data_IF_461088989529
#
_entry.id   IF_461088989529
#
_cell.length_a   1.000
_cell.length_b   1.000
_cell.length_c   1.000
_cell.angle_alpha   90.00
_cell.angle_beta   90.00
_cell.angle_gamma   90.00
#
_symmetry.space_group_name_H-M   'P 1'
#
loop_
_entity.id
_entity.type
_entity.pdbx_description
1 polymer ?
#
# COMPACT_ATOMS: atom_id res chain seq x y z
N UNK A 1 -35.32 21.19 14.00
CA UNK A 1 -33.97 20.47 13.89
C UNK A 1 -33.37 19.63 14.87
N UNK A 2 -33.28 18.61 14.40
CA UNK A 2 -32.51 17.21 14.76
C UNK A 2 -30.86 17.81 15.03
N UNK A 3 -30.23 17.52 16.24
CA UNK A 3 -29.40 17.64 16.50
C UNK A 3 -28.64 16.79 15.71
N UNK A 4 -27.42 17.16 14.73
CA UNK A 4 -26.57 15.85 13.92
C UNK A 4 -25.39 15.69 14.99
N UNK A 5 -25.46 14.50 15.73
CA UNK A 5 -24.10 13.43 16.20
C UNK A 5 -22.56 14.09 15.52
N UNK A 6 -21.90 14.00 16.25
CA UNK A 6 -20.98 13.92 16.01
C UNK A 6 -20.25 12.73 15.22
N UNK A 7 -19.69 12.93 14.24
CA UNK A 7 -19.32 11.28 13.99
C UNK A 7 -18.61 10.79 14.00
N UNK A 8 -17.98 11.20 15.44
CA UNK A 8 -17.15 10.13 16.55
C UNK A 8 -17.95 9.42 17.38
N UNK A 9 -19.50 10.39 17.87
CA UNK A 9 -20.82 9.24 18.49
C UNK A 9 -20.93 8.13 17.62
N UNK A 10 -21.24 9.21 16.46
CA UNK A 10 -21.58 7.77 15.53
C UNK A 10 -20.79 6.73 15.33
N UNK A 11 -19.23 7.47 15.06
CA UNK A 11 -18.28 6.13 15.18
C UNK A 11 -18.25 5.12 16.33
N UNK A 12 -18.35 5.43 17.24
CA UNK A 12 -18.65 4.62 18.64
C UNK A 12 -19.97 4.39 18.84
N UNK A 13 -21.15 4.47 18.48
CA UNK A 13 -22.58 4.02 18.43
C UNK A 13 -22.19 3.05 17.08
N UNK A 14 -21.37 3.00 16.59
CA UNK A 14 -21.22 1.61 15.09
C UNK A 14 -20.38 0.90 16.17
N UNK A 15 -19.40 1.10 17.08
CA UNK A 15 -18.25 0.23 17.09
C UNK A 15 -19.20 -0.76 18.70
N UNK A 16 -20.07 -0.07 18.99
CA UNK A 16 -21.04 -0.74 20.27
C UNK A 16 -21.41 -1.68 19.48
N UNK A 17 -22.45 -1.36 18.40
CA UNK A 17 -23.89 -2.22 17.83
C UNK A 17 -22.26 -3.66 17.01
N UNK A 18 -21.18 -3.35 16.32
CA UNK A 18 -20.47 -4.55 16.27
C UNK A 18 -19.61 -5.36 17.59
N UNK A 19 -19.79 -4.93 18.76
CA UNK A 19 -19.24 -5.66 19.97
C UNK A 19 -20.76 -6.39 19.61
N UNK A 20 -21.60 -6.30 20.09
CA UNK A 20 -22.93 -6.69 20.37
C UNK A 20 -23.79 -7.73 19.25
N UNK A 21 -22.94 -7.58 18.06
CA UNK A 21 -23.12 -8.52 16.68
C UNK A 21 -21.98 -9.52 16.74
N UNK A 22 -20.89 -9.36 16.97
CA UNK A 22 -19.56 -10.21 16.57
C UNK A 22 -18.97 -10.74 17.79
N UNK A 23 -19.05 -10.47 19.05
CA UNK A 23 -18.72 -10.81 20.27
C UNK A 23 -19.31 -10.60 21.60
N UNK A 24 -20.76 -10.95 21.08
CA UNK A 24 -21.78 -11.50 22.37
C UNK A 24 -20.93 -11.62 23.75
N UNK A 25 -20.24 -12.82 23.75
CA UNK A 25 -19.73 -13.85 25.32
C UNK A 25 -18.81 -12.71 25.34
N UNK A 26 -18.47 -11.62 25.11
CA UNK A 26 -17.03 -10.76 25.82
C UNK A 26 -18.16 -9.74 26.91
N UNK A 27 -17.36 -10.32 28.29
CA UNK A 27 -17.99 -9.77 29.64
C UNK A 27 -18.27 -8.26 29.45
N UNK A 28 -19.49 -7.99 30.18
CA UNK A 28 -19.91 -6.60 30.28
C UNK A 28 -18.54 -5.72 30.63
N UNK A 29 -17.92 -5.92 31.49
CA UNK A 29 -16.79 -5.24 32.27
C UNK A 29 -15.73 -4.92 31.40
N UNK A 30 -15.63 -5.74 30.45
CA UNK A 30 -14.42 -5.77 29.31
C UNK A 30 -14.88 -4.75 28.31
N UNK A 31 -15.81 -4.76 27.80
CA UNK A 31 -16.33 -4.33 26.95
C UNK A 31 -15.98 -2.50 26.26
N UNK A 32 -16.49 -1.45 28.06
CA UNK A 32 -15.51 -0.35 27.83
C UNK A 32 -14.14 0.29 27.27
N UNK A 33 -13.43 -1.13 27.66
CA UNK A 33 -11.82 -1.50 27.31
C UNK A 33 -11.72 -1.37 25.82
N UNK A 34 -12.36 -2.61 25.02
CA UNK A 34 -12.14 -2.47 24.15
C UNK A 34 -12.50 -1.71 23.42
N UNK A 35 -13.57 -0.71 23.26
CA UNK A 35 -13.93 0.49 22.93
C UNK A 35 -13.46 1.32 22.91
N UNK A 36 -12.28 1.75 23.94
CA UNK A 36 -11.72 2.61 24.29
C UNK A 36 -10.08 2.13 23.53
N UNK A 37 -9.93 0.65 23.28
CA UNK A 37 -8.94 0.14 22.69
C UNK A 37 -8.86 0.60 21.21
N UNK A 38 -10.35 0.12 20.64
CA UNK A 38 -10.48 0.23 19.44
C UNK A 38 -10.61 2.04 18.40
N UNK A 39 -11.11 2.87 19.48
CA UNK A 39 -11.16 4.11 19.02
C UNK A 39 -9.69 4.87 19.28
N UNK A 40 -8.60 4.45 20.26
CA UNK A 40 -7.74 5.13 20.36
C UNK A 40 -6.25 4.14 19.24
N UNK A 41 -6.69 2.79 18.87
CA UNK A 41 -5.44 2.27 18.30
C UNK A 41 -6.43 2.98 16.23
N UNK A 42 -7.23 3.10 16.01
CA UNK A 42 -7.57 3.92 14.54
C UNK A 42 -7.28 4.99 14.90
N UNK A 43 -7.16 6.06 16.05
CA UNK A 43 -6.67 7.54 15.94
C UNK A 43 -5.01 7.09 15.36
N UNK A 44 -4.54 6.36 16.58
CA UNK A 44 -2.81 6.41 16.87
C UNK A 44 -2.68 5.96 15.14
N UNK A 45 -3.33 5.04 14.26
CA UNK A 45 -2.71 4.60 13.61
C UNK A 45 -2.22 5.74 12.28
N UNK A 46 -3.85 6.67 11.96
CA UNK A 46 -3.92 7.15 11.15
C UNK A 46 -2.54 8.89 11.79
N UNK A 47 -2.40 8.96 12.81
CA UNK A 47 -1.36 9.94 13.90
C UNK A 47 -0.35 9.16 13.26
N UNK A 48 0.35 8.23 13.73
CA UNK A 48 1.58 7.62 13.14
C UNK A 48 1.77 7.55 11.59
N UNK A 49 0.77 7.11 10.77
CA UNK A 49 1.10 7.68 9.23
C UNK A 49 1.16 9.14 9.11
N UNK A 50 0.46 9.77 9.48
CA UNK A 50 0.88 11.65 9.15
C UNK A 50 2.24 11.72 10.04
N UNK A 51 2.75 11.38 10.71
CA UNK A 51 4.45 10.97 11.40
C UNK A 51 5.17 11.13 10.42
N UNK A 52 5.00 9.56 10.02
CA UNK A 52 5.73 9.10 9.13
C UNK A 52 5.91 9.90 8.18
N UNK A 53 5.23 10.44 7.59
CA UNK A 53 5.03 11.24 6.52
C UNK A 53 5.43 12.68 6.87
N UNK A 54 5.68 13.02 7.95
CA UNK A 54 6.85 14.14 8.56
C UNK A 54 8.06 13.84 8.52
N UNK A 55 8.48 12.78 8.96
CA UNK A 55 9.80 12.12 9.66
C UNK A 55 10.17 11.89 8.17
N UNK A 56 9.37 11.42 6.71
CA UNK A 56 10.23 11.43 5.40
C UNK A 56 11.02 12.57 4.72
N UNK A 57 10.11 13.87 4.92
CA UNK A 57 11.15 15.05 4.70
C UNK A 57 12.14 15.26 5.28
N UNK A 58 12.86 14.73 6.51
CA UNK A 58 14.14 15.13 7.01
C UNK A 58 15.03 14.30 6.94
N UNK A 59 15.25 13.03 5.92
CA UNK A 59 15.93 11.51 5.56
C UNK A 59 16.05 11.17 6.97
N UNK A 60 15.79 10.54 8.15
CA UNK A 60 15.66 10.13 9.17
C UNK A 60 15.75 8.28 8.74
N UNK A 61 16.68 8.23 8.41
CA UNK A 61 16.77 6.98 7.85
C UNK A 61 15.97 4.92 8.78
N UNK A 62 15.19 5.26 9.16
CA UNK A 62 14.73 4.39 10.29
C UNK A 62 13.50 3.81 9.42
N UNK A 63 13.38 2.66 9.82
CA UNK A 63 12.53 1.10 9.04
C UNK A 63 11.08 1.55 9.47
N UNK A 64 10.28 2.25 9.37
CA UNK A 64 9.50 2.66 10.32
C UNK A 64 8.28 2.86 9.91
N UNK A 65 7.38 1.93 8.75
CA UNK A 65 6.37 0.99 9.58
C UNK A 65 5.79 1.22 10.42
N UNK A 66 4.39 1.04 10.87
CA UNK A 66 3.19 1.18 11.39
C UNK A 66 2.21 -0.03 12.52
N UNK A 67 2.86 -0.74 13.21
CA UNK A 67 2.04 -2.58 13.41
C UNK A 67 0.56 -1.86 14.98
N UNK A 68 -0.68 -1.93 13.76
CA UNK A 68 -1.19 -2.26 14.58
C UNK A 68 -1.97 -3.13 15.21
N UNK A 69 -1.67 -4.34 15.33
CA UNK A 69 -1.55 -5.24 16.78
C UNK A 69 -0.41 -5.10 17.87
N UNK A 70 0.56 -4.08 17.34
CA UNK A 70 1.26 -3.57 18.98
C UNK A 70 0.87 -2.22 19.22
N UNK A 71 -0.27 -1.59 18.47
CA UNK A 71 -1.05 -0.52 19.00
C UNK A 71 -1.51 -0.89 19.65
N UNK A 72 -2.36 -1.93 19.52
CA UNK A 72 -3.23 -3.34 20.48
C UNK A 72 -2.79 -3.41 21.48
N UNK A 73 -1.38 -3.96 21.84
CA UNK A 73 -0.97 -4.86 22.93
C UNK A 73 -0.04 -3.28 23.47
N UNK A 74 0.37 -2.06 23.31
CA UNK A 74 0.85 -1.01 23.84
C UNK A 74 -0.41 -0.83 24.51
N UNK A 75 -1.97 -0.71 24.08
CA UNK A 75 -2.61 0.06 24.89
C UNK A 75 -3.23 -0.37 26.18
N UNK A 76 -3.44 -2.08 25.81
CA UNK A 76 -3.60 -3.30 26.62
C UNK A 76 -2.60 -3.38 27.99
N UNK A 77 -0.97 -2.94 27.42
CA UNK A 77 -0.03 -3.41 28.46
C UNK A 77 -0.75 -1.91 29.34
N UNK A 78 -0.65 -1.37 29.28
CA UNK A 78 -1.35 0.42 29.80
C UNK A 78 -2.75 -0.01 30.47
N UNK A 79 -3.40 -0.78 30.70
CA UNK A 79 -4.26 -1.07 31.06
C UNK A 79 -4.74 -2.18 32.40
N UNK A 80 -5.02 -1.89 33.67
CA UNK A 80 -4.93 -2.58 35.03
C UNK A 80 -5.89 -3.76 34.49
N UNK A 81 -5.98 -4.61 33.72
CA UNK A 81 -6.34 -6.00 33.28
C UNK A 81 -5.23 -6.81 33.57
N UNK A 82 -6.00 -8.13 33.88
CA UNK A 82 -5.30 -9.65 34.55
C UNK A 82 -4.50 -10.08 32.97
N UNK A 83 -3.77 -11.20 32.70
CA UNK A 83 -2.99 -11.27 31.42
C UNK A 83 -4.69 -12.15 30.71
N UNK A 84 -5.38 -12.77 31.01
CA UNK A 84 -6.57 -13.51 30.70
C UNK A 84 -7.48 -12.32 30.15
N UNK A 85 -8.04 -11.35 30.71
CA UNK A 85 -8.61 -10.59 30.06
C UNK A 85 -7.84 -9.77 29.30
N UNK A 86 -6.33 -9.67 28.67
CA UNK A 86 -5.73 -8.68 28.40
C UNK A 86 -5.73 -9.54 26.89
N UNK A 87 -5.65 -10.91 26.90
CA UNK A 87 -5.50 -11.70 25.37
C UNK A 87 -6.80 -11.84 25.07
N UNK A 88 -8.69 -11.75 25.83
CA UNK A 88 -9.24 -11.35 25.75
C UNK A 88 -9.80 -10.06 24.97
N UNK A 89 -9.93 -9.03 25.28
CA UNK A 89 -9.63 -8.13 24.73
C UNK A 89 -8.74 -7.50 23.85
N UNK A 90 -7.33 -8.20 23.40
CA UNK A 90 -6.76 -8.76 22.14
C UNK A 90 -7.16 -8.95 20.52
N UNK A 91 -7.81 -10.21 21.33
CA UNK A 91 -8.61 -10.37 19.73
C UNK A 91 -10.13 -10.09 19.46
N UNK A 92 -10.92 -9.84 20.60
CA UNK A 92 -11.88 -8.67 20.39
C UNK A 92 -11.78 -7.65 19.73
N UNK A 93 -10.31 -6.89 19.97
CA UNK A 93 -10.24 -5.56 19.73
C UNK A 93 -9.70 -5.74 18.03
N UNK A 94 -8.54 -7.02 17.88
CA UNK A 94 -8.25 -7.18 16.44
C UNK A 94 -9.62 -7.28 15.71
N UNK A 95 -10.54 -8.38 16.17
CA UNK A 95 -11.25 -8.84 15.32
C UNK A 95 -12.14 -7.59 14.51
N UNK A 96 -12.32 -6.57 15.17
CA UNK A 96 -13.08 -5.46 15.33
C UNK A 96 -12.36 -4.22 14.53
N UNK A 97 -11.39 -4.14 14.61
CA UNK A 97 -10.64 -3.08 14.22
C UNK A 97 -10.29 -3.80 12.65
N UNK A 98 -9.97 -5.20 12.61
CA UNK A 98 -10.39 -5.72 10.91
C UNK A 98 -11.38 -5.48 10.26
N UNK A 99 -12.83 -5.77 11.06
CA UNK A 99 -14.05 -5.11 10.60
C UNK A 99 -14.19 -4.12 9.99
N UNK A 100 -13.55 -2.80 10.71
CA UNK A 100 -13.47 -1.42 10.98
C UNK A 100 -12.73 -0.97 9.57
N UNK A 101 -11.66 -2.02 9.31
CA UNK A 101 -10.76 -1.41 7.75
C UNK A 101 -11.16 -2.40 6.46
N UNK A 102 -11.54 -3.39 6.49
CA UNK A 102 -11.80 -4.28 5.58
C UNK A 102 -13.51 -4.44 5.29
N UNK A 103 -14.05 -4.41 6.03
CA UNK A 103 -15.93 -4.42 6.20
C UNK A 103 -16.63 -3.27 6.42
N UNK A 104 -15.70 -1.44 6.71
CA UNK A 104 -16.55 -0.05 7.35
C UNK A 104 -18.00 -0.25 7.07
N UNK A 105 -18.79 0.57 7.58
CA UNK A 105 -19.93 0.77 7.50
C UNK A 105 -19.77 2.71 6.93
N UNK A 106 -20.91 3.49 6.87
CA UNK A 106 -21.14 4.25 6.21
C UNK A 106 -20.07 5.39 7.48
N UNK A 107 -21.37 5.30 8.65
CA UNK A 107 -20.41 6.06 9.84
C UNK A 107 -18.97 5.83 10.02
N UNK A 108 -18.15 4.85 9.83
CA UNK A 108 -17.09 4.36 10.24
C UNK A 108 -16.43 4.85 9.16
N UNK A 109 -16.83 4.85 7.89
CA UNK A 109 -16.32 5.38 6.73
C UNK A 109 -15.98 7.09 6.93
N UNK A 110 -17.51 7.87 7.17
CA UNK A 110 -16.68 9.21 7.37
C UNK A 110 -15.89 9.45 8.64
N UNK A 111 -16.02 8.52 9.82
CA UNK A 111 -14.75 9.18 10.78
C UNK A 111 -13.66 8.48 10.65
N UNK A 112 -13.03 7.82 9.68
CA UNK A 112 -11.95 7.42 8.99
C UNK A 112 -11.26 8.39 7.92
N UNK A 113 -12.40 8.73 7.02
CA UNK A 113 -12.30 9.74 5.82
C UNK A 113 -11.97 11.42 7.29
N UNK A 114 -12.42 11.96 8.20
CA UNK A 114 -12.53 12.66 8.94
C UNK A 114 -11.13 12.71 9.69
N UNK A 115 -10.87 12.15 10.26
CA UNK A 115 -9.05 11.43 10.92
C UNK A 115 -8.41 11.85 9.86
N UNK A 116 -8.30 11.12 8.66
CA UNK A 116 -7.31 11.07 7.53
C UNK A 116 -7.54 13.03 7.20
N UNK A 117 -8.55 13.10 6.73
CA UNK A 117 -8.67 14.92 6.48
C UNK A 117 -8.15 15.74 6.78
N UNK A 118 -8.55 15.20 8.73
CA UNK A 118 -8.10 16.08 9.59
C UNK A 118 -6.38 16.08 9.71
N UNK A 119 -5.74 15.01 9.43
CA UNK A 119 -4.12 14.81 9.66
C UNK A 119 -3.81 15.49 8.31
N UNK A 120 -4.27 15.14 6.75
CA UNK A 120 -3.80 15.62 5.70
C UNK A 120 -4.09 17.25 5.65
N UNK A 121 -5.16 17.81 6.16
CA UNK A 121 -5.53 19.41 6.45
C UNK A 121 -4.53 20.00 7.57
N UNK A 122 -4.58 19.47 8.58
CA UNK A 122 -3.52 19.80 9.19
C UNK A 122 -1.94 19.97 8.68
N UNK A 123 -1.78 19.28 7.78
CA UNK A 123 -0.35 19.21 7.05
C UNK A 123 -0.61 20.39 5.88
N UNK A 124 -2.08 20.37 5.36
CA UNK A 124 -2.01 21.53 4.50
C UNK A 124 -2.54 22.78 4.87
N UNK A 125 -2.62 23.33 6.59
CA UNK A 125 -3.39 24.24 6.97
C UNK A 125 -2.20 25.81 6.71
N UNK A 126 -0.38 25.56 6.42
CA UNK A 126 0.01 26.57 5.77
C UNK A 126 0.34 26.19 4.24
N UNK A 127 -0.32 25.87 3.71
CA UNK A 127 -0.62 25.75 2.21
C UNK A 127 -1.26 26.07 1.17
N UNK A 128 -0.67 27.36 0.76
CA UNK A 128 -1.52 28.21 -0.60
C UNK A 128 -1.62 27.19 -1.55
N UNK A 129 -2.92 27.48 -2.32
CA UNK A 129 -3.72 26.97 -3.88
C UNK A 129 -2.48 26.46 -4.99
N UNK A 130 -1.03 27.11 -4.73
CA UNK A 130 -0.33 26.91 -5.55
C UNK A 130 0.21 25.48 -4.94
N UNK A 131 0.28 24.85 -3.86
CA UNK A 131 0.92 23.87 -3.47
C UNK A 131 -0.06 22.76 -4.52
N UNK A 132 -1.46 22.34 -3.91
CA UNK A 132 -2.37 21.86 -4.64
C UNK A 132 -2.08 21.49 -6.38
N UNK A 133 -1.36 22.52 -6.40
CA UNK A 133 -2.16 22.74 -8.09
C UNK A 133 -0.43 21.97 -8.67
N UNK A 134 0.58 22.16 -7.90
CA UNK A 134 1.51 21.84 -7.84
C UNK A 134 2.15 20.14 -7.94
N UNK A 135 1.01 19.86 -7.12
CA UNK A 135 0.74 17.98 -6.56
C UNK A 135 -0.01 17.63 -7.91
N UNK A 136 -0.88 18.06 -8.34
CA UNK A 136 -1.94 17.92 -9.76
C UNK A 136 -1.07 17.33 -10.62
N UNK A 137 0.11 18.54 -10.99
CA UNK A 137 0.64 18.91 -12.09
C UNK A 137 1.83 18.05 -12.10
N UNK A 138 2.50 17.37 -10.51
CA UNK A 138 3.33 16.39 -10.06
C UNK A 138 2.53 14.98 -10.54
N UNK A 139 1.33 14.80 -10.38
CA UNK A 139 1.02 13.34 -10.03
C UNK A 139 0.82 13.57 -12.19
N UNK A 140 0.30 14.02 -12.71
CA UNK A 140 -0.30 13.95 -14.29
C UNK A 140 1.48 13.70 -15.11
N UNK A 141 2.64 13.39 -14.37
CA UNK A 141 3.52 13.30 -15.21
C UNK A 141 4.28 11.88 -14.53
N UNK A 142 3.90 11.59 -13.46
CA UNK A 142 4.26 10.09 -13.17
C UNK A 142 4.12 8.98 -14.13
N UNK A 143 5.33 8.50 -14.35
CA UNK A 143 5.37 6.66 -14.63
C UNK A 143 5.82 5.90 -13.75
N UNK A 144 4.81 5.17 -13.96
CA UNK A 144 5.01 3.97 -12.16
C UNK A 144 5.28 3.04 -12.97
N UNK A 145 6.49 2.05 -13.11
CA UNK A 145 6.53 0.59 -13.38
C UNK A 145 6.37 -0.41 -12.23
N UNK A 146 5.01 -1.22 -12.25
CA UNK A 146 4.22 -1.72 -11.17
C UNK A 146 5.08 -3.25 -11.02
N UNK A 147 5.56 -3.38 -9.31
CA UNK A 147 5.88 -4.63 -8.91
C UNK A 147 4.95 -5.90 -9.08
N UNK A 148 5.44 -6.76 -8.79
CA UNK A 148 4.35 -8.24 -8.63
C UNK A 148 3.41 -8.49 -7.34
N UNK A 149 4.16 -8.04 -5.93
CA UNK A 149 3.66 -7.76 -5.09
C UNK A 149 2.74 -7.18 -5.06
N UNK A 150 2.74 -5.44 -5.69
CA UNK A 150 1.40 -4.90 -6.26
C UNK A 150 0.04 -5.23 -6.39
N UNK A 151 0.54 -5.84 -7.61
CA UNK A 151 -0.37 -6.65 -8.68
C UNK A 151 -0.85 -8.25 -7.70
N UNK A 152 -0.26 -8.78 -7.12
CA UNK A 152 -1.07 -10.11 -6.55
C UNK A 152 -1.91 -9.45 -4.76
N UNK A 153 -1.17 -8.08 -4.52
CA UNK A 153 -2.45 -7.91 -3.25
C UNK A 153 -3.52 -6.97 -4.31
N UNK A 154 -3.63 -6.55 -5.43
CA UNK A 154 -4.63 -6.03 -6.54
C UNK A 154 -5.76 -7.39 -6.92
N UNK A 155 -4.90 -8.38 -6.94
CA UNK A 155 -5.94 -9.56 -7.40
C UNK A 155 -6.66 -10.15 -6.29
N UNK A 156 -5.60 -9.96 -5.16
CA UNK A 156 -6.41 -10.68 -3.80
C UNK A 156 -7.99 -9.50 -3.46
N UNK A 157 -7.88 -8.27 -3.70
CA UNK A 157 -8.81 -8.00 -3.50
C UNK A 157 -10.08 -7.65 -4.66
N UNK A 158 -10.41 -8.73 -5.20
CA UNK A 158 -11.08 -8.55 -6.74
C UNK A 158 -13.03 -9.27 -5.70
N UNK A 159 -12.73 -10.00 -4.75
CA UNK A 159 -13.86 -10.06 -4.22
C UNK A 159 -14.41 -9.29 -2.72
N UNK A 160 -13.37 -8.61 -2.53
CA UNK A 160 -13.37 -7.57 -1.28
C UNK A 160 -14.82 -6.14 -2.01
N UNK A 161 -15.48 -6.05 -1.13
CA UNK A 161 -16.52 -5.21 -1.46
C UNK A 161 -15.82 -3.63 -2.23
N UNK A 162 -16.23 -2.96 -3.55
CA UNK A 162 -15.29 -2.26 -3.76
C UNK A 162 -15.39 -0.75 -3.31
N UNK A 163 -15.95 -0.42 -1.83
CA UNK A 163 -15.29 0.54 -1.48
C UNK A 163 -14.09 0.23 -0.61
N UNK A 164 -14.15 -1.07 -0.26
CA UNK A 164 -12.80 -1.41 0.70
C UNK A 164 -11.22 -1.59 -0.39
N UNK A 165 -11.31 -1.66 -1.38
CA UNK A 165 -10.19 -2.49 -2.77
C UNK A 165 -9.26 -1.11 -2.75
N UNK A 166 -8.28 -0.91 -1.46
CA UNK A 166 -7.34 0.41 -1.50
C UNK A 166 -6.60 0.62 -2.85
N UNK A 167 -5.78 -0.77 -2.75
CA UNK A 167 -4.99 -0.80 -3.65
C UNK A 167 -5.23 -0.70 -5.55
N UNK A 168 -6.24 -1.30 -5.74
CA UNK A 168 -7.10 -1.62 -6.74
C UNK A 168 -7.82 -0.33 -7.43
N UNK A 169 -8.59 0.69 -6.19
CA UNK A 169 -8.94 1.92 -6.07
C UNK A 169 -8.05 2.72 -6.59
N UNK A 170 -6.31 3.43 -5.65
CA UNK A 170 -5.50 4.04 -5.79
C UNK A 170 -5.12 3.83 -7.67
N UNK A 171 -4.83 2.58 -7.81
CA UNK A 171 -4.10 2.15 -9.01
C UNK A 171 -5.25 3.10 -10.18
N UNK A 172 -6.39 2.61 -9.84
CA UNK A 172 -7.89 3.27 -11.37
C UNK A 172 -7.39 4.98 -10.84
N UNK A 173 -7.73 5.30 -9.75
CA UNK A 173 -7.66 6.62 -9.69
C UNK A 173 -6.85 7.24 -10.53
N UNK A 174 -4.92 6.80 -10.06
CA UNK A 174 -3.86 7.24 -10.27
C UNK A 174 -3.95 7.07 -11.86
N UNK A 175 -4.60 6.22 -12.65
CA UNK A 175 -4.29 5.89 -13.92
C UNK A 175 -5.34 6.82 -14.59
N UNK A 176 -6.76 6.82 -14.34
CA UNK A 176 -7.96 7.82 -14.79
C UNK A 176 -7.43 9.46 -14.46
N UNK A 177 -6.62 9.70 -13.50
CA UNK A 177 -6.22 11.26 -13.45
C UNK A 177 -4.92 11.39 -14.51
N UNK A 178 -4.88 10.71 -15.35
CA UNK A 178 -3.57 10.32 -15.91
C UNK A 178 -2.19 9.94 -16.14
N UNK A 179 -2.09 9.20 -14.72
CA UNK A 179 -0.55 8.85 -14.92
C UNK A 179 -0.30 7.27 -15.72
N UNK A 180 0.91 7.53 -16.15
CA UNK A 180 0.91 6.06 -16.76
C UNK A 180 1.86 5.23 -16.11
N UNK A 181 1.01 3.94 -16.07
CA UNK A 181 1.52 2.50 -15.10
C UNK A 181 1.85 1.49 -16.11
N UNK A 182 2.76 0.96 -16.05
CA UNK A 182 3.58 0.05 -16.80
C UNK A 182 3.98 -1.48 -16.44
N UNK A 183 3.31 -2.16 -17.21
CA UNK A 183 3.59 -3.81 -16.55
C UNK A 183 4.28 -4.24 -17.48
N UNK A 184 5.60 -4.68 -16.79
CA UNK A 184 6.53 -5.71 -17.88
C UNK A 184 6.64 -6.97 -18.20
N UNK A 185 7.34 -7.54 -19.26
CA UNK A 185 7.19 -8.50 -19.73
C UNK A 185 7.48 -9.58 -18.51
N UNK A 186 8.25 -8.68 -17.78
CA UNK A 186 8.85 -10.33 -16.56
C UNK A 186 8.16 -10.14 -15.63
N UNK A 187 7.17 -9.20 -14.52
CA UNK A 187 6.68 -8.81 -13.86
C UNK A 187 5.12 -9.75 -13.84
N UNK A 188 4.84 -9.46 -15.39
CA UNK A 188 3.49 -10.45 -16.11
C UNK A 188 3.79 -11.89 -15.48
N UNK A 189 4.58 -12.78 -16.02
CA UNK A 189 5.21 -13.98 -15.96
C UNK A 189 5.48 -14.16 -14.20
N UNK A 190 5.80 -13.58 -13.97
CA UNK A 190 5.99 -13.87 -12.39
C UNK A 190 4.90 -13.78 -11.57
N UNK A 191 3.63 -12.85 -12.01
CA UNK A 191 2.33 -13.27 -11.02
C UNK A 191 1.61 -14.55 -11.65
N UNK A 192 1.81 -14.47 -13.23
CA UNK A 192 1.14 -15.72 -13.40
C UNK A 192 1.92 -17.35 -12.67
N UNK A 193 2.98 -17.13 -13.26
CA UNK A 193 3.81 -18.11 -12.05
C UNK A 193 3.65 -18.64 -10.03
N UNK A 194 3.28 -17.40 -9.93
CA UNK A 194 2.40 -16.93 -8.75
C UNK A 194 1.40 -17.43 -8.57
N UNK A 195 0.15 -17.28 -9.22
CA UNK A 195 -0.84 -17.77 -9.53
C UNK A 195 -1.05 -19.48 -9.77
N UNK A 196 0.04 -19.85 -10.48
CA UNK A 196 0.49 -21.15 -11.21
C UNK A 196 0.82 -21.91 -9.83
N UNK A 197 1.67 -21.42 -8.79
CA UNK A 197 1.93 -22.40 -7.67
C UNK A 197 0.89 -22.00 -6.37
N UNK A 198 0.16 -21.06 -6.31
CA UNK A 198 -1.15 -20.79 -5.96
C UNK A 198 -1.78 -21.79 -6.01
N UNK A 199 -2.12 -21.91 -7.18
CA UNK A 199 -3.48 -23.50 -7.97
C UNK A 199 -2.63 -24.79 -7.42
N UNK A 200 -1.55 -25.00 -7.33
CA UNK A 200 -0.93 -25.85 -7.21
C UNK A 200 -0.55 -26.37 -5.75
N UNK A 201 -0.53 -25.27 -4.64
CA UNK A 201 -0.46 -25.73 -3.11
C UNK A 201 -2.01 -25.75 -2.75
N UNK A 202 -2.82 -25.18 -3.26
CA UNK A 202 -4.48 -25.25 -3.09
C UNK A 202 -4.77 -26.36 -3.78
N UNK A 203 -4.27 -26.98 -4.31
CA UNK A 203 -4.49 -27.78 -5.17
C UNK A 203 -4.34 -29.66 -3.72
N UNK A 204 -2.57 -29.30 -3.82
CA UNK A 204 -1.97 -30.24 -3.05
C UNK A 204 -2.24 -30.53 -1.61
N UNK A 205 -2.65 -29.42 -0.65
CA UNK A 205 -2.86 -29.14 0.25
C UNK A 205 -4.29 -28.26 0.89
N UNK A 206 -4.88 -27.80 0.15
CA UNK A 206 -5.79 -27.23 0.96
C UNK A 206 -7.16 -27.55 0.40
N UNK A 207 -7.33 -28.22 -1.18
CA UNK A 207 -8.65 -28.70 -1.65
C UNK A 207 -9.74 -29.92 -0.90
N UNK A 208 -8.83 -30.77 -0.24
CA UNK A 208 -9.81 -31.61 0.26
C UNK A 208 -10.37 -31.45 1.82
N UNK A 209 -9.94 -30.28 2.12
CA UNK A 209 -10.53 -29.88 3.54
C UNK A 209 -11.53 -28.68 4.00
N UNK A 210 -11.28 -27.39 2.74
CA UNK A 210 -10.81 -26.40 2.82
C UNK A 210 -12.90 -25.64 3.49
N UNK A 211 -13.63 -27.01 3.17
CA UNK A 211 -14.74 -26.45 3.78
C UNK A 211 -14.99 -26.48 4.92
N UNK A 212 -13.60 -27.06 5.76
CA UNK A 212 -13.82 -27.31 7.45
C UNK A 212 -13.08 -26.17 7.90
N UNK A 213 -12.32 -25.22 7.69
CA UNK A 213 -11.84 -24.12 7.81
C UNK A 213 -11.98 -23.19 8.40
N UNK A 214 -11.74 -22.69 9.98
CA UNK A 214 -12.50 -21.65 10.79
C UNK A 214 -11.74 -20.39 10.35
N UNK A 215 -12.64 -19.23 10.72
CA UNK A 215 -11.75 -17.97 10.14
C UNK A 215 -10.81 -17.27 10.57
N UNK A 216 -10.32 -18.31 12.17
CA UNK A 216 -9.28 -17.76 12.74
C UNK A 216 -7.88 -18.50 12.35
N UNK A 217 -7.86 -19.71 11.53
CA UNK A 217 -6.70 -20.00 10.95
C UNK A 217 -6.11 -20.00 10.00
N UNK A 218 -7.11 -19.09 9.06
CA UNK A 218 -7.00 -18.40 7.58
C UNK A 218 -5.86 -17.16 8.07
N UNK A 219 -5.45 -16.91 8.98
CA UNK A 219 -4.27 -15.99 9.48
C UNK A 219 -3.11 -16.01 9.03
N UNK A 220 -2.67 -17.67 9.19
CA UNK A 220 -1.87 -18.11 9.15
C UNK A 220 -1.79 -19.08 7.76
N UNK A 221 -2.14 -18.73 6.63
CA UNK A 221 -1.76 -19.07 5.60
C UNK A 221 -0.66 -18.46 5.05
N UNK A 222 0.23 -18.44 4.35
CA UNK A 222 1.42 -17.79 3.78
C UNK A 222 0.66 -16.65 2.37
N UNK A 223 0.19 -17.57 1.78
CA UNK A 223 -0.36 -17.31 -0.08
C UNK A 223 -1.40 -16.06 0.63
N UNK A 224 -1.72 -15.01 0.19
CA UNK A 224 -2.12 -13.74 0.25
C UNK A 224 -3.82 -14.41 -0.80
N UNK A 225 -3.20 -15.22 -1.79
CA UNK A 225 -4.52 -15.18 -2.73
C UNK A 225 -5.71 -15.98 -2.16
N UNK A 226 -5.07 -17.20 -0.96
CA UNK A 226 -5.58 -18.44 -0.79
C UNK A 226 -5.85 -17.97 0.46
N UNK A 227 -5.57 -16.71 1.34
CA UNK A 227 -5.99 -15.86 2.46
C UNK A 227 -7.84 -15.44 1.71
N UNK A 228 -7.07 -14.58 0.67
CA UNK A 228 -8.40 -13.65 0.06
C UNK A 228 -10.07 -14.93 -0.71
N UNK A 229 -9.48 -15.83 -0.78
CA UNK A 229 -10.09 -16.96 -1.16
C UNK A 229 -11.20 -17.65 0.25
N UNK A 230 -10.23 -17.60 0.85
CA UNK A 230 -11.10 -18.27 2.44
C UNK A 230 -11.73 -17.33 3.25
N UNK A 231 -11.85 -15.90 2.95
CA UNK A 231 -12.06 -14.81 3.29
C UNK A 231 -13.48 -14.75 3.01
N UNK A 232 -13.94 -14.65 1.15
CA UNK A 232 -14.82 -14.58 0.56
C UNK A 232 -15.63 -16.08 0.83
N UNK A 233 -14.95 -17.05 0.86
CA UNK A 233 -15.76 -18.62 1.12
C UNK A 233 -16.30 -18.21 2.56
N UNK A 234 -15.72 -17.74 3.78
CA UNK A 234 -15.92 -18.36 5.11
C UNK A 234 -17.07 -16.82 5.47
N UNK A 235 -16.56 -15.81 4.88
CA UNK A 235 -17.64 -14.22 5.26
C UNK A 235 -18.11 -13.78 4.18
N UNK A 236 -19.24 -14.57 3.41
CA UNK A 236 -19.78 -13.95 2.13
C UNK A 236 -20.78 -12.72 2.26
N UNK A 237 -21.15 -12.65 3.41
CA UNK A 237 -21.72 -10.89 3.31
C UNK A 237 -21.31 -10.05 3.82
N UNK A 238 -19.36 -10.25 3.70
CA UNK A 238 -18.55 -8.92 3.64
C UNK A 238 -17.86 -8.92 2.47
N UNK A 239 -17.97 -9.64 1.39
CA UNK A 239 -17.51 -9.70 0.14
C UNK A 239 -18.72 -9.66 -0.98
N UNK A 240 -18.44 -9.14 -2.29
CA UNK A 240 -18.93 -8.70 -3.57
C UNK A 240 -19.89 -10.29 -4.12
N UNK A 241 -19.30 -11.19 -3.85
CA UNK A 241 -19.33 -12.56 -4.15
C UNK A 241 -18.59 -14.00 -3.39
N UNK A 242 -19.46 -15.38 -2.80
CA UNK A 242 -19.02 -16.19 -2.22
C UNK A 242 -18.57 -17.03 -3.19
N UNK A 243 -17.20 -17.52 -3.48
CA UNK A 243 -17.01 -18.14 -4.37
C UNK A 243 -17.66 -19.94 -4.01
N UNK A 244 -17.72 -20.59 -5.11
CA UNK A 244 -18.01 -21.70 -4.90
C UNK A 244 -16.93 -22.76 -4.76
N UNK A 245 -15.92 -22.76 -5.11
CA UNK A 245 -14.73 -23.65 -4.78
C UNK A 245 -13.72 -22.66 -5.31
N UNK A 246 -12.55 -23.39 -4.88
CA UNK A 246 -11.17 -22.36 -5.53
C UNK A 246 -10.91 -22.08 -7.29
N UNK A 247 -11.82 -23.36 -7.86
CA UNK A 247 -11.52 -23.22 -9.60
C UNK A 247 -12.80 -21.80 -9.72
N UNK A 248 -13.80 -21.60 -9.35
CA UNK A 248 -14.98 -20.14 -9.28
C UNK A 248 -14.16 -19.06 -8.80
N UNK A 249 -13.02 -19.29 -7.58
CA UNK A 249 -12.27 -18.17 -7.26
C UNK A 249 -11.39 -17.98 -8.56
N UNK A 250 -10.59 -18.66 -9.21
CA UNK A 250 -9.55 -18.26 -10.21
C UNK A 250 -10.26 -17.68 -11.60
N UNK A 251 -11.68 -18.07 -11.49
CA UNK A 251 -12.30 -17.53 -12.27
C UNK A 251 -12.52 -16.12 -12.50
N UNK A 252 -11.88 -15.24 -11.95
CA UNK A 252 -12.13 -14.14 -11.74
C UNK A 252 -10.70 -13.32 -12.16
N UNK A 253 -10.32 -14.38 -12.61
CA UNK A 253 -8.97 -14.16 -13.12
C UNK A 253 -8.44 -14.38 -14.30
N UNK A 254 -9.40 -15.25 -15.17
CA UNK A 254 -9.04 -16.13 -16.41
C UNK A 254 -9.97 -17.22 -16.17
N UNK A 255 -9.55 -18.15 -17.33
CA UNK A 255 -10.27 -19.29 -17.35
C UNK A 255 -9.09 -20.28 -16.08
N UNK A 256 -9.70 -20.90 -15.38
CA UNK A 256 -9.08 -21.46 -14.00
C UNK A 256 -7.96 -22.67 -14.68
N UNK A 257 -8.32 -23.30 -15.92
CA UNK A 257 -7.43 -23.83 -16.73
C UNK A 257 -6.26 -23.57 -17.05
N UNK A 258 -5.92 -21.92 -17.33
CA UNK A 258 -4.75 -21.36 -17.64
C UNK A 258 -3.09 -21.66 -16.31
N UNK A 259 -3.92 -21.76 -15.02
CA UNK A 259 -3.03 -21.99 -13.82
C UNK A 259 -2.50 -22.92 -13.80
N UNK A 260 -2.90 -24.25 -14.80
CA UNK A 260 -2.33 -25.44 -14.61
C UNK A 260 -1.24 -25.65 -15.04
N UNK A 261 -0.13 -26.68 -14.50
CA UNK A 261 1.28 -26.59 -14.99
C UNK A 261 1.84 -26.92 -16.37
N UNK A 262 0.66 -27.20 -17.39
CA UNK A 262 1.57 -27.58 -18.49
C UNK A 262 0.33 -26.50 -19.44
N UNK A 263 -0.04 -25.24 -19.06
CA UNK A 263 -0.73 -24.08 -19.76
C UNK A 263 0.10 -23.19 -19.70
N UNK A 264 0.40 -22.81 -21.12
CA UNK A 264 1.25 -21.87 -21.83
C UNK A 264 0.06 -20.86 -22.00
N UNK A 265 -0.44 -19.60 -21.12
CA UNK A 265 -1.46 -18.61 -21.31
C UNK A 265 -1.52 -17.62 -20.70
N UNK A 266 0.03 -17.16 -20.54
CA UNK A 266 0.85 -15.89 -20.19
C UNK A 266 0.53 -14.84 -21.14
N UNK A 267 0.09 -14.91 -21.99
CA UNK A 267 -0.33 -13.78 -22.75
C UNK A 267 -1.52 -13.39 -22.51
N UNK A 268 -2.46 -14.08 -23.02
CA UNK A 268 -3.86 -13.99 -22.17
C UNK A 268 -4.17 -13.76 -20.94
N UNK A 269 -3.25 -14.18 -19.79
CA UNK A 269 -3.46 -13.06 -18.72
C UNK A 269 -2.91 -12.16 -18.28
N UNK A 270 -1.62 -11.52 -19.37
CA UNK A 270 -1.26 -10.61 -19.52
C UNK A 270 -2.54 -9.69 -20.22
N UNK A 271 -3.32 -9.94 -20.94
CA UNK A 271 -3.88 -9.54 -21.40
C UNK A 271 -5.86 -9.30 -20.27
N UNK A 272 -5.37 -10.11 -19.60
CA UNK A 272 -6.55 -9.55 -18.65
C UNK A 272 -6.26 -8.16 -17.76
N UNK A 273 -4.69 -8.63 -17.31
CA UNK A 273 -3.84 -7.70 -16.25
C UNK A 273 -4.15 -6.06 -17.09
N UNK A 274 -3.77 -6.01 -18.24
CA UNK A 274 -3.82 -5.16 -19.13
C UNK A 274 -5.40 -4.64 -18.91
N UNK A 275 -6.34 -5.22 -19.57
CA UNK A 275 -7.82 -4.61 -19.57
C UNK A 275 -8.11 -4.16 -18.30
N UNK A 276 -8.05 -5.07 -16.98
CA UNK A 276 -8.38 -4.98 -16.06
C UNK A 276 -8.11 -3.57 -15.08
N UNK A 277 -6.98 -3.62 -15.37
CA UNK A 277 -6.21 -2.30 -14.62
C UNK A 277 -5.38 -1.19 -15.55
N UNK A 278 -5.86 -1.17 -16.46
CA UNK A 278 -5.72 0.23 -17.20
C UNK A 278 -4.31 0.36 -17.72
N UNK A 279 -3.32 -1.16 -17.50
CA UNK A 279 -1.95 -0.59 -17.64
C UNK A 279 -1.45 -0.68 -18.99
N UNK A 280 -0.30 -0.11 -19.18
CA UNK A 280 0.52 -0.39 -20.80
C UNK A 280 1.93 -1.32 -20.74
N UNK A 281 1.57 -1.62 -21.51
CA UNK A 281 2.97 -2.67 -21.45
C UNK A 281 4.07 -2.87 -21.94
N UNK A 282 5.37 -3.14 -21.59
CA UNK A 282 6.47 -2.83 -21.89
C UNK A 282 7.00 -4.00 -21.92
N UNK A 283 8.06 -4.64 -23.51
CA UNK A 283 8.78 -5.78 -23.71
C UNK A 283 9.71 -6.15 -22.69
N UNK A 284 10.42 -7.22 -22.69
CA UNK A 284 11.73 -7.70 -22.10
C UNK A 284 12.81 -7.11 -22.64
N UNK A 285 12.93 -7.08 -23.88
CA UNK A 285 13.67 -6.55 -24.79
C UNK A 285 14.11 -4.71 -24.72
N UNK A 286 12.69 -4.26 -24.29
CA UNK A 286 12.45 -2.70 -24.13
C UNK A 286 13.55 -2.43 -22.69
N UNK A 287 13.33 -3.41 -21.75
CA UNK A 287 13.79 -3.38 -20.39
C UNK A 287 15.18 -3.45 -20.32
N UNK A 288 15.96 -4.50 -21.22
CA UNK A 288 17.06 -4.82 -21.30
C UNK A 288 18.08 -4.14 -22.13
N UNK A 289 17.47 -3.53 -23.25
CA UNK A 289 18.21 -2.98 -24.07
C UNK A 289 19.35 -1.61 -23.81
N UNK A 290 20.41 -1.62 -23.64
CA UNK A 290 21.52 -0.33 -23.25
C UNK A 290 21.12 -0.96 -21.75
N UNK A 291 21.23 -1.63 -20.67
CA UNK A 291 21.81 -1.64 -19.34
C UNK A 291 22.98 -2.09 -18.91
N UNK A 292 23.69 -1.75 -18.42
CA UNK A 292 25.31 -2.48 -18.13
C UNK A 292 25.05 -3.74 -17.39
N UNK A 293 25.33 -4.52 -17.83
CA UNK A 293 25.55 -6.41 -18.11
C UNK A 293 26.60 -6.36 -16.55
N UNK A 294 27.27 -5.51 -16.25
CA UNK A 294 28.26 -5.81 -14.97
C UNK A 294 27.32 -5.27 -13.97
N UNK A 295 26.84 -3.90 -13.96
CA UNK A 295 26.05 -3.54 -12.68
C UNK A 295 24.58 -4.34 -12.70
N UNK A 296 24.41 -5.20 -13.40
CA UNK A 296 23.44 -6.16 -13.57
C UNK A 296 23.45 -7.39 -12.45
N UNK A 297 25.02 -8.13 -13.34
CA UNK A 297 25.07 -9.37 -12.60
C UNK A 297 25.53 -9.31 -10.96
N UNK A 298 26.41 -8.10 -10.96
CA UNK A 298 26.81 -7.36 -9.63
C UNK A 298 25.66 -7.10 -9.05
N UNK A 299 24.49 -6.64 -9.19
CA UNK A 299 23.50 -6.37 -8.26
C UNK A 299 22.35 -7.50 -7.65
N UNK A 300 22.38 -8.65 -8.82
CA UNK A 300 21.76 -9.67 -9.14
C UNK A 300 22.39 -10.63 -7.73
N UNK A 301 23.89 -10.52 -7.42
CA UNK A 301 24.29 -11.68 -7.04
C UNK A 301 23.80 -10.82 -5.54
N UNK A 302 24.22 -9.24 -5.70
CA UNK A 302 24.12 -8.81 -4.30
C UNK A 302 22.19 -9.26 -3.55
N UNK A 303 21.55 -9.16 -4.45
CA UNK A 303 19.73 -9.51 -4.00
C UNK A 303 20.17 -10.88 -3.38
N UNK A 304 20.86 -11.47 -4.01
CA UNK A 304 20.60 -12.84 -3.86
C UNK A 304 21.07 -12.94 -2.35
N UNK A 305 22.37 -12.37 -2.11
CA UNK A 305 22.92 -12.77 -0.65
C UNK A 305 22.30 -11.85 0.53
N UNK A 306 21.29 -10.40 -0.20
CA UNK A 306 20.73 -9.45 0.78
C UNK A 306 19.43 -10.71 1.24
N UNK A 307 19.29 -10.99 0.58
CA UNK A 307 17.62 -12.07 0.55
C UNK A 307 17.74 -13.19 1.54
N UNK A 308 19.02 -13.62 2.00
CA UNK A 308 19.53 -14.82 2.43
C UNK A 308 19.09 -16.54 2.36
N UNK A 309 19.14 -16.23 1.08
CA UNK A 309 18.00 -17.58 0.30
C UNK A 309 19.31 -18.28 -0.18
N UNK A 310 18.83 -19.48 -0.33
CA UNK A 310 19.63 -20.73 -0.86
C UNK A 310 19.91 -20.03 -2.72
N UNK A 311 21.04 -19.92 -3.09
CA UNK A 311 21.09 -19.90 -4.83
C UNK A 311 20.67 -20.59 -5.45
N UNK A 312 19.68 -20.71 -5.55
CA UNK A 312 18.41 -21.53 -6.61
C UNK A 312 18.35 -20.62 -7.79
N UNK A 313 18.25 -21.71 -9.07
CA UNK A 313 18.14 -21.26 -10.34
C UNK A 313 16.71 -20.10 -10.13
N UNK A 314 16.02 -20.65 -9.64
CA UNK A 314 14.45 -19.57 -9.68
C UNK A 314 15.12 -17.92 -8.71
N UNK A 315 15.65 -18.46 -7.45
CA UNK A 315 15.88 -17.22 -6.79
C UNK A 315 16.56 -16.27 -7.43
N UNK A 316 17.79 -16.71 -8.04
CA UNK A 316 18.73 -15.80 -9.27
C UNK A 316 17.89 -15.41 -10.62
N UNK A 317 16.71 -15.98 -10.63
CA UNK A 317 16.01 -14.89 -11.68
C UNK A 317 15.13 -14.20 -11.29
N UNK A 318 14.52 -14.25 -10.41
CA UNK A 318 13.63 -13.38 -9.13
C UNK A 318 14.56 -12.10 -9.23
N UNK A 319 15.99 -12.60 -8.33
CA UNK A 319 16.81 -11.00 -8.40
C UNK A 319 17.27 -10.23 -9.56
N UNK A 320 17.15 -11.29 -10.66
CA UNK A 320 17.58 -10.33 -11.66
C UNK A 320 16.61 -9.63 -12.58
N UNK A 321 15.26 -10.19 -12.49
CA UNK A 321 13.96 -9.54 -12.57
C UNK A 321 14.05 -8.32 -11.86
N UNK A 322 14.29 -8.35 -10.93
CA UNK A 322 14.31 -6.98 -9.91
C UNK A 322 15.62 -6.14 -10.46
N UNK A 323 16.68 -6.64 -10.37
CA UNK A 323 18.08 -5.63 -10.42
C UNK A 323 17.84 -5.22 -12.44
N UNK A 324 17.26 -5.76 -13.08
CA UNK A 324 16.71 -5.19 -14.46
C UNK A 324 15.58 -4.04 -14.14
N UNK A 325 14.73 -3.86 -13.77
CA UNK A 325 13.65 -3.26 -13.42
C UNK A 325 14.10 -1.52 -12.77
N UNK A 326 14.86 -1.97 -11.39
CA UNK A 326 15.70 -0.67 -10.79
C UNK A 326 16.71 0.31 -11.98
N UNK A 327 17.65 -1.13 -13.03
CA UNK A 327 18.86 -0.04 -13.48
C UNK A 327 17.85 0.45 -14.92
N UNK A 328 16.65 -0.22 -15.21
CA UNK A 328 15.79 0.45 -16.22
C UNK A 328 15.07 1.27 -15.50
N UNK A 329 14.68 1.97 -14.74
CA UNK A 329 14.34 3.02 -14.22
C UNK A 329 15.47 4.49 -13.76
N UNK A 330 16.39 3.78 -13.49
CA UNK A 330 17.66 4.37 -13.32
C UNK A 330 18.19 5.18 -14.88
N UNK A 331 17.95 4.31 -15.98
CA UNK A 331 17.96 4.46 -17.19
C UNK A 331 17.24 5.60 -17.75
N UNK A 332 16.03 5.07 -17.94
CA UNK A 332 14.90 5.79 -18.40
C UNK A 332 15.31 7.52 -17.45
N UNK A 333 15.35 7.68 -16.81
CA UNK A 333 15.40 8.91 -15.83
C UNK A 333 16.26 9.88 -16.39
N UNK A 334 17.63 8.80 -16.92
CA UNK A 334 19.53 9.64 -17.84
C UNK A 334 18.47 9.61 -18.92
N UNK A 335 18.51 9.01 -20.21
CA UNK A 335 17.72 9.36 -21.02
C UNK A 335 16.38 10.75 -21.29
N UNK A 336 16.12 10.83 -20.57
CA UNK A 336 14.69 11.77 -20.27
C UNK A 336 14.81 13.16 -19.49
N UNK A 337 16.34 12.99 -19.01
CA UNK A 337 17.16 14.23 -18.43
C UNK A 337 16.34 14.51 -17.32
N UNK A 338 15.97 13.56 -16.58
CA UNK A 338 15.19 14.05 -15.32
C UNK A 338 16.15 14.13 -13.97
N UNK A 339 17.31 14.29 -14.07
CA UNK A 339 17.95 14.42 -13.46
C UNK A 339 18.71 15.81 -13.11
N UNK A 340 18.63 16.10 -14.72
CA UNK A 340 19.31 17.52 -15.03
C UNK A 340 18.38 18.55 -15.77
N UNK A 341 17.10 18.14 -16.12
CA UNK A 341 16.44 19.26 -16.39
C UNK A 341 15.72 20.39 -15.55
N UNK A 342 15.32 21.80 -15.94
CA UNK A 342 14.65 22.48 -15.09
C UNK A 342 13.26 22.60 -14.27
N UNK A 343 13.00 21.10 -14.18
CA UNK A 343 11.66 20.72 -14.27
C UNK A 343 11.51 20.83 -12.23
N UNK A 344 10.53 21.79 -11.74
CA UNK A 344 10.07 21.74 -10.29
C UNK A 344 9.73 20.56 -9.94
N UNK A 345 8.79 19.85 -10.74
CA UNK A 345 8.46 18.37 -9.93
C UNK A 345 9.20 16.86 -9.77
N UNK A 346 10.39 17.13 -10.53
CA UNK A 346 11.74 16.49 -9.75
C UNK A 346 11.76 15.28 -10.75
N UNK A 347 11.77 13.76 -10.49
CA UNK A 347 11.50 13.12 -11.23
C UNK A 347 10.67 12.31 -11.32
N UNK A 348 10.38 11.78 -12.44
CA UNK A 348 8.75 11.70 -13.38
C UNK A 348 8.58 9.74 -13.16
N UNK A 349 9.85 9.08 -13.26
CA UNK A 349 10.24 8.08 -13.60
C UNK A 349 10.26 7.05 -12.61
N UNK A 350 9.25 5.95 -11.83
CA UNK A 350 9.73 5.27 -10.71
C UNK A 350 9.57 3.42 -10.65
N UNK A 351 9.87 2.76 -10.00
CA UNK A 351 9.42 1.17 -9.98
C UNK A 351 8.27 2.06 -8.40
N UNK A 352 7.04 1.13 -8.69
CA UNK A 352 6.28 0.90 -7.38
C UNK A 352 6.22 -0.70 -6.64
N UNK A 353 7.02 -1.02 -5.68
CA UNK A 353 6.98 -2.00 -5.10
C UNK A 353 6.91 -1.52 -3.41
N UNK A 354 7.07 -2.72 -2.92
CA UNK A 354 7.46 -2.69 -0.96
C UNK A 354 8.30 -3.48 -1.12
N UNK A 355 9.05 -3.92 -2.10
CA UNK A 355 10.45 -4.60 -1.71
C UNK A 355 11.62 -3.57 -1.31
N UNK A 356 11.70 -3.45 -0.41
CA UNK A 356 13.35 -2.78 0.57
C UNK A 356 14.08 -3.06 0.47
N UNK A 357 14.47 -4.61 0.32
CA UNK A 357 15.64 -5.60 0.28
C UNK A 357 16.50 -5.22 -1.43
N UNK A 358 15.54 -4.83 -2.43
CA UNK A 358 16.33 -4.57 -3.16
C UNK A 358 17.00 -3.06 -3.81
N UNK A 359 16.38 -2.45 -2.74
CA UNK A 359 16.88 -0.57 -2.23
C UNK A 359 18.38 -1.23 -1.86
N UNK A 360 18.08 -1.96 -0.36
CA UNK A 360 19.44 -1.94 0.47
C UNK A 360 20.49 -2.66 -0.26
N UNK A 361 20.34 -3.38 -1.01
CA UNK A 361 21.55 -4.04 -2.22
C UNK A 361 22.13 -3.23 -3.09
N UNK A 362 20.85 -2.46 -3.54
CA UNK A 362 21.88 -1.31 -4.79
C UNK A 362 22.23 -0.01 -3.83
N UNK A 363 21.96 0.82 -2.75
CA UNK A 363 22.41 1.49 -1.84
C UNK A 363 24.04 0.70 -1.34
N UNK A 364 23.94 -0.50 -0.78
CA UNK A 364 25.50 -1.20 -0.26
C UNK A 364 26.37 -0.86 -1.98
N UNK A 365 25.54 -1.04 -2.72
CA UNK A 365 26.60 -1.01 -4.31
C UNK A 365 26.97 0.25 -4.77
N UNK A 366 26.81 1.21 -4.65
CA UNK A 366 26.38 2.92 -4.81
C UNK A 366 25.82 2.61 -5.96
N UNK A 367 24.98 1.82 -6.02
CA UNK A 367 23.98 1.94 -7.22
C UNK A 367 22.38 3.00 -6.94
N UNK A 368 21.79 3.88 -8.56
CA UNK A 368 20.79 4.54 -8.04
C UNK A 368 19.61 3.89 -6.82
N UNK A 369 19.36 4.41 -5.90
CA UNK A 369 18.50 3.66 -4.72
C UNK A 369 17.06 4.48 -4.78
N UNK A 370 17.36 5.76 -5.39
CA UNK A 370 16.36 7.02 -5.29
C UNK A 370 15.54 6.43 -6.48
N UNK A 371 15.15 5.08 -6.80
CA UNK A 371 14.41 4.20 -7.72
C UNK A 371 12.83 3.91 -7.58
N UNK A 372 13.14 3.49 -6.40
CA UNK A 372 11.79 2.95 -5.61
C UNK A 372 10.62 4.35 -5.41
N UNK A 373 9.07 3.97 -5.50
CA UNK A 373 8.13 5.08 -4.80
C UNK A 373 7.39 3.98 -4.03
N UNK A 374 7.07 4.65 -2.73
CA UNK A 374 6.10 3.69 -1.94
C UNK A 374 5.26 4.20 -2.31
N UNK A 375 3.91 3.48 -2.35
CA UNK A 375 2.91 3.08 -2.70
C UNK A 375 1.84 4.35 -1.98
N UNK A 376 2.34 4.63 -0.27
CA UNK A 376 1.17 5.31 0.57
C UNK A 376 1.65 6.79 -0.39
N UNK A 377 2.77 7.27 -0.84
CA UNK A 377 2.79 8.33 -1.67
C UNK A 377 2.01 9.27 -2.04
N UNK A 378 1.20 7.76 -3.21
CA UNK A 378 0.31 7.90 -4.07
C UNK A 378 -0.85 8.43 -3.43
N UNK A 379 -1.33 7.26 -2.64
CA UNK A 379 -2.20 7.88 -2.05
C UNK A 379 -2.72 9.00 -1.12
N UNK A 380 -1.60 9.60 -0.80
CA UNK A 380 -1.67 11.09 -0.30
C UNK A 380 -1.76 11.97 -1.56
N UNK A 381 -0.77 11.64 -2.62
CA UNK A 381 -1.05 12.42 -3.72
C UNK A 381 -2.16 12.62 -4.42
N UNK A 382 -3.15 11.44 -4.60
CA UNK A 382 -4.51 11.68 -4.80
C UNK A 382 -5.31 12.54 -4.05
N UNK A 383 -5.79 13.03 -2.71
CA UNK A 383 -5.91 13.26 -1.86
C UNK A 383 -5.72 14.79 -1.62
N UNK A 384 -4.20 15.26 -2.59
CA UNK A 384 -3.78 16.90 -2.45
C UNK A 384 -4.49 17.54 -3.51
N UNK A 385 -5.02 16.45 -4.67
CA UNK A 385 -5.63 17.11 -5.80
C UNK A 385 -6.44 18.13 -5.93
N UNK A 386 -6.55 19.32 -6.31
CA UNK A 386 -8.16 20.26 -6.10
C UNK A 386 -9.28 19.41 -6.76
N UNK A 387 -9.17 18.46 -7.85
CA UNK A 387 -10.63 18.23 -8.61
C UNK A 387 -11.07 16.58 -8.25
N UNK A 388 -9.82 15.92 -7.25
CA UNK A 388 -10.63 14.81 -6.70
C UNK A 388 -11.34 15.66 -5.16
N UNK A 389 -10.83 16.58 -4.68
CA UNK A 389 -11.29 17.30 -3.85
C UNK A 389 -12.54 18.11 -3.94
N UNK A 390 -13.02 18.28 -5.55
CA UNK A 390 -14.25 18.87 -5.75
C UNK A 390 -15.51 17.62 -6.18
N UNK A 391 -15.29 16.46 -6.63
CA UNK A 391 -16.26 15.37 -7.05
C UNK A 391 -15.94 14.42 -5.74
N UNK A 392 -16.19 15.58 -4.98
CA UNK A 392 -16.03 14.25 -3.17
C UNK A 392 -16.60 12.82 -3.24
N UNK A 393 -18.01 13.02 -3.33
CA UNK A 393 -19.15 11.81 -3.09
C UNK A 393 -18.50 10.20 -3.75
N UNK A 394 -18.14 10.29 -4.90
CA UNK A 394 -17.47 8.98 -5.38
C UNK A 394 -16.24 8.88 -5.33
N UNK A 395 -15.33 10.04 -4.94
CA UNK A 395 -13.69 10.28 -4.54
C UNK A 395 -13.69 9.55 -3.06
N UNK A 396 -14.70 10.23 -1.99
CA UNK A 396 -14.68 9.95 -0.52
C UNK A 396 -15.24 8.40 -0.58
N UNK A 397 -15.80 8.00 -1.05
CA UNK A 397 -16.49 6.43 -0.91
C UNK A 397 -15.73 5.66 -1.73
N UNK A 398 -14.72 5.87 -3.26
CA UNK A 398 -13.73 5.31 -3.44
C UNK A 398 -12.11 4.69 -2.64
N UNK A 399 -11.87 6.00 -1.97
CA UNK A 399 -10.53 6.09 -1.51
C UNK A 399 -10.94 5.68 -0.18
N UNK A 400 -10.67 4.56 0.11
CA UNK A 400 -10.63 4.41 2.04
C UNK A 400 -8.41 4.08 2.05
N UNK A 401 -8.38 4.55 3.04
CA UNK A 401 -6.69 4.33 3.44
C UNK A 401 -6.38 2.99 3.95
N UNK A 402 -6.63 2.32 3.42
CA UNK A 402 -6.65 0.96 3.93
C UNK A 402 -4.82 0.46 4.18
N UNK A 403 -4.16 0.35 5.00
CA UNK A 403 -3.46 0.16 5.62
C UNK A 403 -1.81 -0.29 4.75
N UNK A 404 -1.42 0.57 4.69
CA UNK A 404 -0.15 0.93 3.89
C UNK A 404 0.96 1.00 5.25
N UNK A 405 2.21 -0.09 4.70
CA UNK A 405 3.32 0.44 6.22
C UNK A 405 3.45 0.01 7.46
N UNK A 406 3.25 -1.38 8.29
CA UNK A 406 2.48 -1.61 9.55
C UNK A 406 4.04 -2.11 10.43
N UNK A 407 4.89 -1.04 11.47
CA UNK A 407 5.87 -1.86 12.38
C UNK A 407 5.99 -0.82 13.24
N UNK A 408 7.20 0.06 13.56
CA UNK A 408 7.39 0.99 14.64
C UNK A 408 8.40 1.60 14.66
N UNK A 409 8.82 3.01 15.71
CA UNK A 409 8.13 4.74 15.72
C UNK A 409 10.08 5.33 15.49
N UNK A 410 9.37 7.05 15.35
CA UNK A 410 9.15 7.44 17.08
C UNK A 410 9.09 9.23 16.31
N UNK A 411 9.20 10.18 17.22
CA UNK A 411 8.65 11.63 17.16
C UNK A 411 10.06 12.77 16.77
N UNK A 412 9.41 13.57 15.81
CA UNK A 412 8.92 14.65 15.64
C UNK A 412 9.46 16.03 16.19
N UNK A 413 10.47 16.40 16.51
CA UNK A 413 10.62 17.81 17.42
C UNK A 413 9.99 18.76 17.07
N UNK A 414 9.64 19.84 17.84
CA UNK A 414 9.19 21.08 17.46
C UNK A 414 10.42 21.69 16.68
N UNK A 415 11.46 21.44 17.29
CA UNK A 415 13.00 22.15 16.22
C UNK A 415 12.43 21.57 15.01
N UNK A 416 11.81 20.47 14.87
CA UNK A 416 12.02 20.24 12.91
C UNK A 416 10.89 20.78 12.04
N UNK A 417 10.09 21.05 12.59
CA UNK A 417 8.93 21.98 12.64
C UNK A 417 9.56 23.31 12.22
N UNK A 418 10.24 23.73 13.11
CA UNK A 418 10.36 25.21 13.08
C UNK A 418 11.88 25.25 12.35
N UNK A 419 12.50 24.31 12.33
CA UNK A 419 13.15 23.97 10.73
C UNK A 419 13.17 23.76 9.30
N UNK A 420 12.22 23.04 9.10
CA UNK A 420 11.36 23.20 8.05
C UNK A 420 10.60 24.89 7.69
N UNK A 421 10.03 25.33 8.47
CA UNK A 421 9.60 26.71 8.27
C UNK A 421 10.90 28.00 8.29
N UNK A 422 11.99 27.60 9.23
CA UNK A 422 13.46 28.36 8.54
C UNK A 422 13.82 28.33 7.06
N UNK A 423 13.59 26.70 6.72
CA UNK A 423 14.26 26.19 5.25
C UNK A 423 13.21 26.89 4.32
N UNK A 424 12.35 27.46 5.10
CA UNK A 424 10.89 27.71 3.98
C UNK A 424 11.15 29.67 4.12
N UNK A 425 11.68 29.65 4.85
CA UNK A 425 11.84 31.41 5.28
C UNK A 425 12.77 31.88 4.21
N UNK A 426 14.32 30.93 4.46
CA UNK A 426 14.96 31.14 3.75
C UNK A 426 14.70 31.52 1.86
N UNK A 427 13.82 30.80 1.47
CA UNK A 427 13.11 30.77 0.48
C UNK A 427 13.02 32.50 -0.83
N UNK A 428 12.71 32.91 0.23
CA UNK A 428 12.46 34.58 0.35
C UNK A 428 13.26 35.18 -0.46
N UNK A 429 14.97 35.10 0.08
CA UNK A 429 15.89 36.08 -0.62
C UNK A 429 16.63 34.90 -1.20
N UNK A 430 16.59 33.83 -1.85
CA UNK A 430 16.93 33.09 -2.80
C UNK A 430 16.79 33.11 -4.19
N UNK A 431 17.53 33.28 -5.52
CA UNK A 431 17.76 32.71 -6.63
C UNK A 431 16.18 32.28 -7.28
N UNK A 432 15.95 32.57 -8.17
CA UNK A 432 14.52 31.85 -9.05
C UNK A 432 14.81 30.47 -8.97
N UNK A 433 16.27 29.95 -9.80
CA UNK A 433 17.00 28.92 -10.16
C UNK A 433 17.33 28.45 -8.73
N UNK A 434 17.72 28.61 -8.03
CA UNK A 434 18.13 27.87 -6.12
C UNK A 434 16.56 27.45 -5.64
N UNK A 435 15.74 28.47 -5.86
CA UNK A 435 14.53 28.27 -5.38
C UNK A 435 13.68 26.52 -5.79
N UNK A 436 13.94 27.06 -6.89
CA UNK A 436 13.32 25.74 -8.23
C UNK A 436 13.97 23.97 -7.42
N UNK A 437 15.56 24.47 -7.44
CA UNK A 437 16.25 23.16 -7.02
C UNK A 437 16.06 22.83 -6.11
N UNK A 438 15.97 23.91 -5.24
CA UNK A 438 15.68 23.03 -3.37
C UNK A 438 14.19 22.58 -3.40
N UNK A 439 13.06 23.14 -4.40
CA UNK A 439 11.82 22.65 -4.36
C UNK A 439 11.90 21.26 -4.92
N UNK A 440 12.86 20.99 -5.97
CA UNK A 440 12.59 19.86 -7.01
C UNK A 440 13.22 18.97 -6.02
N UNK A 441 14.36 19.38 -5.00
CA UNK A 441 15.29 18.10 -3.96
C UNK A 441 14.13 17.93 -3.15
N UNK A 442 13.35 18.74 -2.68
CA UNK A 442 12.00 18.10 -1.97
C UNK A 442 10.62 16.79 -2.21
N UNK A 443 10.78 17.51 -3.17
CA UNK A 443 9.94 16.43 -4.36
C UNK A 443 10.79 15.22 -4.70
N UNK A 444 11.70 14.84 -5.01
CA UNK A 444 12.16 13.66 -5.00
C UNK A 444 12.58 12.66 -3.56
N UNK A 445 13.06 13.70 -2.38
CA UNK A 445 13.04 12.66 -1.59
C UNK A 445 11.71 12.12 -1.33
N UNK A 446 10.45 12.68 -1.06
CA UNK A 446 9.42 12.09 -0.63
C UNK A 446 8.50 11.16 -1.60
N UNK A 447 9.03 10.94 -2.66
CA UNK A 447 9.08 10.02 -3.29
C UNK A 447 9.39 8.68 -2.95
N UNK A 448 10.69 9.02 -2.91
CA UNK A 448 11.26 7.32 -2.18
C UNK A 448 10.89 6.83 -1.26
N UNK A 449 10.25 7.34 -0.01
CA UNK A 449 9.82 7.07 1.23
C UNK A 449 8.24 6.41 1.32
#
# INVERSE_FOLDING_TARGET
MGQSKSSEEEFAASIHRRIQTTQQDLPEQLRPFVISAIRKVVIETYRRQAINFIASFHKIGADNDIRVFEIIDEFLELQPLDKSEKDICRDSTSLIVRNVFYSSNKSERAYIQLLMKYFSIHFLMDGDVAITSYFSEMARRLRLYIGADILVRMLSETLVKPESRAMTNTISLLTDSGVKVYLTRQIMKEVYHHLCSTNSEFIAEHEKWFRHVQIEQTKHFDKILIRAFYYAYLEPDKHTASPKNWQNYLSNFGSPLWYSRDAKREDDFGSFLLNKFKLQFVEEHEIIEGLDRYALEKLTDKIVSVREQSITKTNTILAKNDAQILLHVARERTQRKEKVGSDIYGLSTWWLTEESVVLRAANELGLPSDTVMNPQFLVNLYYLDPRNMKNSEQADELAMPTTFGLRITDRVSKEQLDKFTENIGDLANLDEAAIKARIRAAANALKTM
#
